data_IF_346995673629
#
_entry.id   IF_346995673629
#
_cell.length_a   1.000
_cell.length_b   1.000
_cell.length_c   1.000
_cell.angle_alpha   90.00
_cell.angle_beta   90.00
_cell.angle_gamma   90.00
#
_symmetry.space_group_name_H-M   'P 1'
#
loop_
_entity.id
_entity.type
_entity.pdbx_description
1 polymer ?
#
# COMPACT_ATOMS: atom_id res chain seq x y z
N UNK A 1 2.10 -22.90 7.25
CA UNK A 1 0.95 -22.91 7.29
C UNK A 1 -0.15 -23.34 6.30
N UNK A 2 -0.93 -23.76 6.21
CA UNK A 2 -2.20 -24.60 5.11
C UNK A 2 -3.47 -23.90 5.53
N UNK A 3 -3.63 -23.07 4.57
CA UNK A 3 -5.36 -22.40 4.84
C UNK A 3 -6.03 -23.38 3.90
N UNK A 4 -7.08 -24.13 4.51
CA UNK A 4 -8.22 -24.68 3.67
C UNK A 4 -9.43 -23.94 3.44
N UNK A 5 -9.58 -23.94 2.24
CA UNK A 5 -11.00 -23.01 1.51
C UNK A 5 -11.69 -24.16 1.40
N UNK A 6 -13.25 -23.67 2.09
CA UNK A 6 -14.45 -24.36 1.67
C UNK A 6 -14.90 -23.93 0.66
N UNK A 7 -15.18 -22.97 0.26
CA UNK A 7 -15.90 -22.28 -0.73
C UNK A 7 -15.25 -21.13 -0.82
N UNK A 8 -15.04 -20.62 -2.26
CA UNK A 8 -14.60 -19.08 -2.57
C UNK A 8 -15.21 -19.43 -4.62
N UNK A 9 -14.93 -18.00 -4.87
CA UNK A 9 -15.31 -17.76 -6.13
C UNK A 9 -14.12 -16.91 -7.07
N UNK A 10 -13.78 -17.30 -7.77
CA UNK A 10 -12.16 -16.49 -8.87
C UNK A 10 -13.38 -15.15 -9.55
N UNK A 11 -12.85 -14.49 -9.74
CA UNK A 11 -13.32 -13.09 -10.48
C UNK A 11 -11.92 -13.07 -10.92
N UNK A 12 -12.26 -12.29 -12.31
CA UNK A 12 -11.11 -11.84 -13.04
C UNK A 12 -11.76 -11.32 -14.36
N UNK A 13 -11.65 -9.92 -14.59
CA UNK A 13 -12.30 -8.95 -15.57
C UNK A 13 -11.34 -8.52 -16.24
N UNK A 14 -11.05 -8.69 -17.83
CA UNK A 14 -10.18 -8.06 -18.74
C UNK A 14 -10.52 -6.35 -18.91
N UNK A 15 -9.44 -6.00 -18.75
CA UNK A 15 -9.54 -4.66 -19.50
C UNK A 15 -9.84 -3.40 -17.77
N UNK A 16 -9.82 -4.35 -16.40
CA UNK A 16 -10.36 -3.28 -15.44
C UNK A 16 -9.30 -3.33 -14.61
N UNK A 17 -9.09 -2.37 -13.75
CA UNK A 17 -8.33 -2.59 -12.20
C UNK A 17 -8.91 -3.61 -11.70
N UNK A 18 -7.96 -4.73 -11.06
CA UNK A 18 -8.93 -5.79 -10.69
C UNK A 18 -8.91 -6.25 -9.25
N UNK A 19 -8.37 -4.90 -8.62
CA UNK A 19 -8.70 -4.68 -7.16
C UNK A 19 -9.70 -3.24 -6.99
N UNK A 20 -10.69 -3.49 -8.01
CA UNK A 20 -11.71 -1.94 -7.78
C UNK A 20 -12.82 -2.73 -6.97
N UNK A 21 -13.05 -3.66 -7.44
CA UNK A 21 -13.93 -4.58 -6.68
C UNK A 21 -13.89 -4.51 -4.86
N UNK A 22 -12.09 -4.58 -4.31
CA UNK A 22 -11.91 -5.00 -3.11
C UNK A 22 -11.85 -3.18 -2.45
N UNK A 23 -11.37 -2.37 -3.09
CA UNK A 23 -12.31 -0.90 -2.70
C UNK A 23 -13.36 -0.36 -2.35
N UNK A 24 -14.19 -0.96 -3.29
CA UNK A 24 -15.38 -1.00 -3.29
C UNK A 24 -15.77 -1.82 -1.53
N UNK A 25 -15.30 -2.43 -1.39
CA UNK A 25 -15.90 -3.64 -0.21
C UNK A 25 -14.95 -2.77 0.70
N UNK A 26 -14.12 -1.50 0.81
CA UNK A 26 -13.47 -0.80 2.17
C UNK A 26 -14.78 -0.11 2.45
N UNK A 27 -15.96 0.48 2.16
CA UNK A 27 -16.87 0.97 2.70
C UNK A 27 -17.36 0.36 3.62
N UNK A 28 -17.92 -1.11 3.81
CA UNK A 28 -18.42 -2.27 4.55
C UNK A 28 -17.61 -3.22 5.54
N UNK A 29 -16.08 -3.00 5.51
CA UNK A 29 -15.36 -3.75 5.84
C UNK A 29 -14.71 -3.30 7.00
N UNK A 30 -15.21 -4.78 8.19
CA UNK A 30 -14.42 -4.50 9.53
C UNK A 30 -12.93 -4.24 9.45
N UNK A 31 -11.88 -5.21 8.43
CA UNK A 31 -10.64 -5.15 8.51
C UNK A 31 -9.98 -4.75 7.08
N UNK A 32 -9.13 -4.26 6.90
CA UNK A 32 -8.22 -4.01 5.64
C UNK A 32 -7.05 -4.13 5.75
N UNK A 33 -6.09 -5.39 5.02
CA UNK A 33 -4.88 -5.50 4.82
C UNK A 33 -4.40 -5.69 3.53
N UNK A 34 -3.44 -4.94 3.35
CA UNK A 34 -2.11 -4.74 2.40
C UNK A 34 -1.09 -4.91 2.77
N UNK A 35 -0.37 -5.79 1.86
CA UNK A 35 0.74 -6.14 1.53
C UNK A 35 1.42 -5.61 -0.35
N UNK A 36 1.62 -4.29 -0.01
CA UNK A 36 2.24 -3.58 -1.56
C UNK A 36 3.60 -3.68 -1.23
N UNK A 37 4.43 -3.69 -2.52
CA UNK A 37 5.59 -3.22 -2.46
C UNK A 37 5.87 -1.86 -2.73
N UNK A 38 5.12 -0.83 -3.29
CA UNK A 38 4.78 0.31 -3.02
C UNK A 38 3.55 1.21 -3.01
N UNK A 39 3.15 1.88 -2.37
CA UNK A 39 2.37 2.84 -2.47
C UNK A 39 2.31 3.92 -3.29
N UNK A 40 1.42 4.28 -4.10
CA UNK A 40 1.39 5.29 -4.76
C UNK A 40 2.02 6.70 -4.70
N UNK A 41 3.53 7.05 -5.61
CA UNK A 41 4.46 8.70 -5.21
C UNK A 41 3.80 10.00 -5.70
N UNK A 42 2.65 9.74 -6.07
CA UNK A 42 1.84 10.97 -6.35
C UNK A 42 0.96 11.57 -5.34
N UNK A 43 1.16 12.61 -4.36
CA UNK A 43 0.68 13.10 -2.99
C UNK A 43 -0.46 14.41 -3.00
N UNK A 44 -1.03 14.48 -4.48
CA UNK A 44 -1.74 15.47 -4.06
C UNK A 44 -3.69 14.85 -4.82
N UNK A 45 -3.39 13.82 -5.11
CA UNK A 45 -4.55 12.95 -5.26
C UNK A 45 -4.52 11.50 -5.35
N UNK A 46 -4.80 11.01 -4.08
CA UNK A 46 -4.46 10.03 -4.15
C UNK A 46 -5.65 9.14 -3.50
N UNK A 47 -6.38 8.64 -4.28
CA UNK A 47 -7.24 7.89 -4.08
C UNK A 47 -7.82 6.60 -3.30
N UNK A 48 -6.64 5.87 -3.57
CA UNK A 48 -6.35 4.91 -2.50
C UNK A 48 -6.03 5.08 -1.01
N UNK A 49 -5.20 5.93 -0.77
CA UNK A 49 -5.49 6.42 0.68
C UNK A 49 -6.55 7.10 1.06
N UNK A 50 -6.88 7.85 -0.04
CA UNK A 50 -8.21 8.13 0.34
C UNK A 50 -9.39 7.49 0.95
N UNK A 51 -9.40 6.48 0.35
CA UNK A 51 -10.36 5.64 0.30
C UNK A 51 -10.28 5.11 1.73
N UNK A 52 -9.37 4.65 2.10
CA UNK A 52 -8.42 4.41 3.32
C UNK A 52 -9.06 5.12 4.61
N UNK A 53 -8.96 6.26 4.35
CA UNK A 53 -9.38 7.45 5.22
C UNK A 53 -10.69 7.76 5.50
N UNK A 54 -11.48 7.02 4.32
CA UNK A 54 -12.89 7.19 4.78
C UNK A 54 -13.68 6.01 5.31
N UNK A 55 -12.51 5.00 5.65
CA UNK A 55 -13.46 3.55 6.22
C UNK A 55 -13.21 4.20 8.17
N UNK A 56 -14.20 3.24 8.49
CA UNK A 56 -13.78 2.65 9.62
C UNK A 56 -12.93 1.36 9.79
N UNK A 57 -12.58 0.52 9.05
CA UNK A 57 -12.11 -0.78 9.15
C UNK A 57 -10.50 -0.42 10.22
N UNK A 58 -10.07 -1.46 10.60
CA UNK A 58 -9.18 -1.68 11.41
C UNK A 58 -7.92 -2.07 10.11
N UNK A 59 -7.15 -1.21 10.00
CA UNK A 59 -5.85 -1.01 8.96
C UNK A 59 -4.27 -1.63 9.28
N UNK A 60 -4.34 -3.01 8.37
CA UNK A 60 -2.71 -2.84 8.09
C UNK A 60 -2.34 -2.93 7.20
N UNK A 61 -1.10 -1.84 7.40
CA UNK A 61 -0.37 -1.89 5.93
C UNK A 61 0.72 -2.50 5.93
N UNK A 62 1.53 -3.81 5.19
CA UNK A 62 2.95 -4.01 5.20
C UNK A 62 3.66 -3.36 3.31
N UNK A 63 4.51 -2.58 3.89
CA UNK A 63 5.20 -1.87 2.42
C UNK A 63 7.08 -1.87 2.60
N UNK A 64 6.96 -1.88 1.44
CA UNK A 64 8.86 -1.57 1.23
C UNK A 64 8.73 0.42 1.07
N UNK A 65 9.89 0.33 1.54
CA UNK A 65 10.86 1.72 1.38
C UNK A 65 11.40 1.94 -0.25
N UNK A 66 10.52 2.82 -0.74
CA UNK A 66 10.72 2.92 -2.34
C UNK A 66 12.35 3.24 -2.54
N UNK A 67 13.00 4.25 -1.58
CA UNK A 67 14.66 4.60 -1.43
C UNK A 67 15.10 4.73 -0.93
N UNK A 68 15.80 3.45 -1.54
CA UNK A 68 17.81 3.22 -0.94
C UNK A 68 18.91 4.05 -0.33
N UNK A 69 19.52 4.77 0.72
CA UNK A 69 20.50 5.80 0.85
C UNK A 69 21.84 5.12 0.29
N UNK A 70 21.70 3.33 0.45
CA UNK A 70 23.05 2.65 0.52
C UNK A 70 23.81 3.10 -1.00
N UNK A 71 23.32 3.42 -1.85
CA UNK A 71 23.37 3.42 -3.50
C UNK A 71 24.29 5.01 -3.65
N UNK A 72 24.21 5.58 -2.74
CA UNK A 72 24.59 7.02 -2.88
C UNK A 72 26.36 7.36 -2.34
N UNK A 73 27.43 8.13 -3.95
CA UNK A 73 28.60 8.10 -3.06
C UNK A 73 28.34 9.51 -2.50
N UNK A 74 29.94 9.42 -1.77
CA UNK A 74 30.31 10.79 -0.93
C UNK A 74 30.82 11.85 -2.07
N UNK A 75 30.43 12.00 -2.97
CA UNK A 75 30.24 13.36 -4.11
C UNK A 75 29.45 14.17 -3.60
N UNK A 76 29.52 15.39 -4.20
CA UNK A 76 28.62 16.49 -4.30
C UNK A 76 26.79 16.25 -4.98
N UNK A 77 27.24 15.83 -5.57
CA UNK A 77 25.74 14.86 -6.26
C UNK A 77 25.14 13.95 -6.15
N UNK A 78 26.46 12.83 -4.95
CA UNK A 78 25.42 12.13 -4.07
C UNK A 78 24.94 12.46 -2.74
N UNK A 79 25.48 13.84 -2.42
CA UNK A 79 25.49 14.16 -0.86
C UNK A 79 23.68 15.09 -1.53
N UNK A 80 23.64 15.72 -2.58
CA UNK A 80 21.95 16.04 -3.00
C UNK A 80 20.92 14.76 -3.11
N UNK A 81 21.41 14.01 -3.49
CA UNK A 81 20.39 12.81 -4.04
C UNK A 81 20.06 12.58 -2.63
N UNK A 82 20.93 12.14 -1.94
CA UNK A 82 21.24 11.56 -0.32
C UNK A 82 19.66 12.09 0.35
N UNK A 83 19.67 13.88 -0.05
CA UNK A 83 18.72 14.97 0.75
C UNK A 83 17.64 14.40 0.23
N UNK A 84 17.65 14.08 -1.24
CA UNK A 84 15.98 14.24 -1.63
C UNK A 84 16.24 12.88 -1.48
N UNK A 85 16.19 11.73 -1.39
CA UNK A 85 16.09 10.52 -0.62
C UNK A 85 15.48 10.32 0.50
N UNK A 86 16.21 11.11 1.55
CA UNK A 86 15.54 11.74 3.01
C UNK A 86 14.32 12.08 2.41
N UNK A 87 14.24 13.34 2.14
CA UNK A 87 12.99 13.96 1.96
C UNK A 87 11.69 13.02 1.48
N UNK A 88 11.50 12.17 0.35
CA UNK A 88 10.70 11.28 -0.35
C UNK A 88 10.51 10.29 0.93
N UNK A 89 11.67 9.52 1.72
CA UNK A 89 11.42 8.84 2.64
C UNK A 89 10.22 9.35 4.04
N UNK A 90 10.72 10.18 4.20
CA UNK A 90 9.85 11.21 5.25
C UNK A 90 8.44 11.84 4.49
N UNK A 91 8.37 11.96 3.31
CA UNK A 91 6.70 12.50 2.99
C UNK A 91 6.15 11.14 2.92
N UNK A 92 6.91 9.81 2.62
CA UNK A 92 6.12 8.48 2.46
C UNK A 92 5.63 7.82 3.91
N UNK A 93 6.85 7.94 4.79
CA UNK A 93 6.43 7.89 6.04
C UNK A 93 5.26 8.88 6.61
N UNK A 94 5.24 10.18 6.11
CA UNK A 94 4.17 10.77 6.97
C UNK A 94 2.65 10.51 6.50
N UNK A 95 2.42 9.62 4.88
CA UNK A 95 1.11 8.98 4.23
C UNK A 95 0.87 8.46 5.63
N UNK A 96 1.79 7.44 6.07
CA UNK A 96 1.01 5.97 6.92
C UNK A 96 0.93 6.76 8.74
N UNK A 97 0.88 7.95 8.97
CA UNK A 97 0.52 8.32 10.20
C UNK A 97 -0.31 7.86 10.42
N UNK A 98 -0.93 7.30 11.81
CA UNK A 98 -2.33 6.74 12.29
C UNK A 98 -3.13 7.94 12.22
N UNK A 99 -2.77 9.01 12.47
CA UNK A 99 -2.80 10.49 12.67
C UNK A 99 -4.20 10.59 11.46
N UNK A 100 -3.71 10.44 10.39
CA UNK A 100 -4.60 10.55 9.43
C UNK A 100 -5.89 9.55 9.44
N UNK A 101 -5.76 8.99 9.89
CA UNK A 101 -7.19 7.25 9.68
C UNK A 101 -7.97 7.75 10.61
N UNK A 102 -9.09 7.13 10.50
CA UNK A 102 -10.13 7.42 11.70
C UNK A 102 -10.16 6.16 12.65
N UNK A 103 -10.12 5.39 12.15
CA UNK A 103 -9.64 4.04 12.97
C UNK A 103 -8.47 3.30 12.96
N UNK A 104 -8.54 2.27 13.80
CA UNK A 104 -6.98 1.29 14.18
C UNK A 104 -6.28 1.45 12.34
N UNK A 105 -5.23 1.45 12.40
CA UNK A 105 -3.99 1.96 11.66
C UNK A 105 -2.95 1.62 11.93
N UNK A 106 -1.94 0.30 11.63
CA UNK A 106 -0.80 0.29 11.48
C UNK A 106 -0.34 0.11 9.90
N UNK A 107 0.67 0.43 10.48
CA UNK A 107 2.17 0.12 8.67
C UNK A 107 3.12 0.06 9.30
N UNK A 108 3.53 -0.76 8.69
CA UNK A 108 5.13 -1.85 8.79
C UNK A 108 5.77 -2.08 7.47
N UNK A 109 6.71 -1.96 7.63
CA UNK A 109 8.20 -1.61 6.20
C UNK A 109 9.23 -3.00 6.48
N UNK A 110 9.24 -3.74 5.80
CA UNK A 110 9.47 -4.60 5.07
C UNK A 110 10.51 -4.72 3.73
N UNK A 111 11.72 -4.12 3.81
CA UNK A 111 12.38 -4.20 2.57
C UNK A 111 13.25 -5.52 1.89
N UNK A 112 12.16 -6.45 2.09
CA UNK A 112 12.29 -7.77 1.05
C UNK A 112 11.15 -7.63 0.78
N UNK A 113 9.67 -7.05 1.28
CA UNK A 113 8.47 -7.60 0.58
C UNK A 113 8.13 -7.07 -0.83
N UNK A 114 8.05 -7.54 -1.82
CA UNK A 114 7.31 -7.69 -3.18
C UNK A 114 6.24 -8.17 -3.21
N UNK A 115 5.24 -8.47 -2.33
CA UNK A 115 3.90 -8.81 -2.69
C UNK A 115 3.16 -8.22 -2.93
N UNK A 116 1.82 -8.19 -3.70
CA UNK A 116 0.80 -7.04 -3.91
C UNK A 116 -0.62 -8.13 -3.76
N UNK A 117 -0.76 -7.91 -2.41
CA UNK A 117 -1.82 -8.49 -2.27
C UNK A 117 -2.92 -7.10 -1.41
N UNK A 118 -4.35 -7.31 -1.57
CA UNK A 118 -5.24 -5.97 -0.86
C UNK A 118 -6.19 -7.16 -0.84
N UNK A 119 -6.63 -6.52 0.46
CA UNK A 119 -7.70 -7.57 1.31
C UNK A 119 -8.75 -6.97 2.33
N UNK A 120 -10.16 -7.44 2.04
CA UNK A 120 -10.88 -6.98 3.73
C UNK A 120 -11.29 -9.02 4.06
N UNK A 121 -12.09 -8.63 5.44
CA UNK A 121 -12.82 -10.25 5.83
C UNK A 121 -13.50 -10.90 4.32
N UNK A 122 -13.92 -10.10 3.34
CA UNK A 122 -14.86 -10.34 2.45
C UNK A 122 -14.06 -10.79 0.97
N UNK A 123 -13.26 -10.28 0.32
CA UNK A 123 -12.48 -10.25 -0.67
C UNK A 123 -10.86 -10.02 -0.50
N UNK A 124 -10.47 -10.87 -1.10
CA UNK A 124 -8.79 -10.62 -1.76
C UNK A 124 -8.52 -10.09 -3.53
N UNK A 125 -7.67 -9.27 -3.59
CA UNK A 125 -7.36 -9.56 -5.02
C UNK A 125 -5.48 -9.91 -3.96
N UNK A 126 -4.92 -11.01 -5.18
CA UNK A 126 -3.42 -10.94 -5.44
C UNK A 126 -3.11 -10.91 -7.00
N UNK A 127 -2.34 -9.84 -7.14
CA UNK A 127 -1.50 -9.76 -8.54
C UNK A 127 0.02 -9.08 -8.45
N UNK A 128 0.15 -8.63 -10.06
CA UNK A 128 0.88 -7.48 -9.88
C UNK A 128 0.58 -6.20 -9.69
N UNK A 129 -0.14 -5.85 -9.80
CA UNK A 129 -0.62 -4.52 -9.38
C UNK A 129 0.02 -3.57 -7.60
N UNK A 130 1.00 -2.95 -7.68
CA UNK A 130 1.06 -2.19 -6.78
C UNK A 130 -0.78 -1.66 -5.86
N UNK A 131 -0.28 -1.35 -4.96
CA UNK A 131 -1.45 -0.42 -4.42
C UNK A 131 -0.87 1.18 -4.70
N UNK A 132 -0.81 1.62 -6.01
CA UNK A 132 -0.73 3.24 -6.32
C UNK A 132 -1.56 3.36 -7.79
N UNK A 133 -2.00 4.43 -7.97
CA UNK A 133 -2.62 4.61 -9.50
C UNK A 133 -2.23 4.81 -10.36
N UNK A 134 -0.63 4.21 -10.51
CA UNK A 134 -0.25 3.94 -11.80
C UNK A 134 -0.25 2.48 -12.35
N UNK A 135 -1.39 1.49 -11.61
CA UNK A 135 -1.05 0.42 -11.40
C UNK A 135 -2.37 0.05 -12.21
#
# INVERSE_FOLDING_TARGET
MELSFTKGTFVSNPGELNYKQVLEDFQRANTIRILTYNISGNYKNDTLLSALSDTNADIQIITNIPSRMEYYYDSEAGRRMRLNAQKNIKAYISKLNPDNYSAGFSAFFNLHNHAKIIGTENIVYIGSANFSNES
#
